data_IF_827365005820
#
_entry.id   IF_827365005820
#
_cell.length_a   1.000
_cell.length_b   1.000
_cell.length_c   1.000
_cell.angle_alpha   90.00
_cell.angle_beta   90.00
_cell.angle_gamma   90.00
#
_symmetry.space_group_name_H-M   'P 1'
#
loop_
_entity.id
_entity.type
_entity.pdbx_description
1 polymer ?
#
# COMPACT_ATOMS: atom_id res chain seq x y z
N UNK A 1 21.25 4.24 -11.48
CA UNK A 1 20.47 4.37 -10.60
C UNK A 1 19.14 3.19 -10.68
N UNK A 2 18.89 2.37 -9.43
CA UNK A 2 18.05 1.84 -9.06
C UNK A 2 16.55 2.33 -8.93
N UNK A 3 15.80 1.19 -9.17
CA UNK A 3 14.40 1.38 -8.60
C UNK A 3 14.04 2.48 -7.53
N UNK A 4 14.70 2.01 -6.13
CA UNK A 4 14.70 2.59 -4.80
C UNK A 4 14.67 4.12 -4.68
N UNK A 5 16.39 4.12 -5.62
CA UNK A 5 16.80 5.43 -5.76
C UNK A 5 15.69 6.35 -6.74
N UNK A 6 15.30 6.24 -7.16
CA UNK A 6 14.30 6.73 -8.22
C UNK A 6 13.18 7.45 -7.61
N UNK A 7 12.56 6.00 -6.60
CA UNK A 7 11.27 6.45 -5.82
C UNK A 7 11.69 7.65 -5.18
N UNK A 8 12.81 7.25 -4.19
CA UNK A 8 13.26 8.27 -3.26
C UNK A 8 13.48 9.51 -3.41
N UNK A 9 14.62 10.03 -5.02
CA UNK A 9 14.52 11.33 -5.75
C UNK A 9 13.03 12.02 -6.10
N UNK A 10 11.78 10.91 -6.98
CA UNK A 10 10.90 11.14 -6.89
C UNK A 10 9.63 12.08 -6.17
N UNK A 11 9.82 11.08 -4.64
CA UNK A 11 9.50 11.51 -3.31
C UNK A 11 9.80 13.29 -2.66
N UNK A 12 10.91 12.92 -2.52
CA UNK A 12 11.63 14.66 -2.09
C UNK A 12 11.64 15.80 -3.11
N UNK A 13 11.18 15.33 -4.28
CA UNK A 13 10.77 16.22 -5.42
C UNK A 13 9.15 16.54 -5.42
N UNK A 14 8.42 15.62 -5.32
CA UNK A 14 6.89 15.87 -4.85
C UNK A 14 6.48 16.57 -3.83
N UNK A 15 7.65 16.14 -2.48
CA UNK A 15 7.22 16.93 -1.06
C UNK A 15 7.44 18.44 -1.34
N UNK A 16 8.84 18.98 -2.40
CA UNK A 16 8.76 20.34 -2.81
C UNK A 16 8.10 20.80 -3.60
N UNK A 17 7.64 20.42 -4.23
CA UNK A 17 6.32 20.97 -5.15
C UNK A 17 4.72 20.90 -4.66
N UNK A 18 4.42 20.05 -3.71
CA UNK A 18 3.18 19.98 -3.36
C UNK A 18 3.22 20.56 -1.40
N UNK A 19 4.33 21.17 -0.90
CA UNK A 19 4.28 21.15 0.41
C UNK A 19 5.09 22.68 0.32
N UNK A 20 4.67 23.22 1.25
CA UNK A 20 5.74 24.90 1.62
C UNK A 20 6.27 24.05 2.38
N UNK A 21 7.66 24.34 2.86
CA UNK A 21 8.79 24.32 3.77
C UNK A 21 8.25 23.59 5.26
N UNK A 22 7.77 24.53 5.17
CA UNK A 22 7.10 24.94 6.58
C UNK A 22 6.26 23.48 6.79
N UNK A 23 5.44 23.14 5.78
CA UNK A 23 4.51 21.81 5.94
C UNK A 23 5.25 20.44 5.61
N UNK A 24 6.28 20.71 5.03
CA UNK A 24 7.66 19.70 4.89
C UNK A 24 8.16 19.27 6.00
N UNK A 25 8.42 20.12 7.03
CA UNK A 25 8.78 20.13 8.02
C UNK A 25 8.19 19.53 9.12
N UNK A 26 6.63 19.73 9.28
CA UNK A 26 5.81 19.44 10.21
C UNK A 26 5.52 17.74 9.95
N UNK A 27 5.64 17.35 8.42
CA UNK A 27 5.63 16.40 8.00
C UNK A 27 6.33 15.18 8.42
N UNK A 28 7.49 16.19 8.13
CA UNK A 28 8.95 15.11 8.57
C UNK A 28 9.03 15.10 10.29
N UNK A 29 8.29 15.82 10.93
CA UNK A 29 8.56 16.15 12.51
C UNK A 29 7.55 14.65 12.70
N UNK A 30 6.31 14.75 12.66
CA UNK A 30 5.40 13.99 12.42
C UNK A 30 5.83 12.54 12.50
N UNK A 31 6.52 12.01 11.13
CA UNK A 31 6.86 10.64 10.78
C UNK A 31 7.91 10.06 11.57
N UNK A 32 8.97 11.20 11.57
CA UNK A 32 9.86 10.85 12.91
C UNK A 32 8.97 10.54 14.73
N UNK A 33 8.36 11.47 15.16
CA UNK A 33 7.38 10.78 16.21
C UNK A 33 7.02 9.42 16.35
N UNK A 34 6.31 9.26 15.35
CA UNK A 34 5.59 7.75 14.58
C UNK A 34 6.47 7.24 15.03
N UNK A 35 7.98 7.12 14.13
CA UNK A 35 8.78 5.88 14.27
C UNK A 35 9.37 5.83 15.81
N UNK A 36 9.45 6.79 16.62
CA UNK A 36 10.07 7.02 17.75
C UNK A 36 8.67 6.01 18.65
N UNK A 37 7.80 6.00 18.10
CA UNK A 37 6.68 5.09 18.97
C UNK A 37 6.70 3.40 19.25
N UNK A 38 8.14 3.05 18.00
CA UNK A 38 8.13 1.84 17.80
C UNK A 38 7.02 0.80 16.63
N UNK A 39 6.28 1.88 16.17
CA UNK A 39 5.07 1.04 15.63
C UNK A 39 5.80 0.66 14.38
N UNK A 40 7.01 0.19 13.65
CA UNK A 40 7.35 0.08 12.34
C UNK A 40 7.64 -1.38 13.25
N UNK A 41 8.63 -2.03 14.33
CA UNK A 41 8.54 -2.88 14.82
C UNK A 41 7.49 -3.98 15.48
N UNK A 42 6.48 -3.13 15.86
CA UNK A 42 4.90 -3.74 16.03
C UNK A 42 4.44 -3.85 15.11
N UNK A 43 4.69 -3.50 13.92
CA UNK A 43 3.71 -4.35 12.80
C UNK A 43 4.27 -5.31 12.32
N UNK A 44 3.83 -6.45 11.35
CA UNK A 44 4.52 -7.54 10.79
C UNK A 44 5.63 -7.74 9.81
N UNK A 45 6.53 -8.53 10.70
CA UNK A 45 7.85 -8.75 9.63
C UNK A 45 8.04 -9.92 9.08
N UNK A 46 8.86 -9.82 8.17
CA UNK A 46 9.31 -11.35 7.37
C UNK A 46 9.19 -12.14 8.12
N UNK A 47 8.70 -13.07 7.68
CA UNK A 47 8.56 -14.10 8.19
C UNK A 47 7.52 -14.62 9.24
N UNK A 48 6.52 -13.52 9.86
CA UNK A 48 5.63 -13.59 10.74
C UNK A 48 4.08 -14.36 9.84
N UNK A 49 3.54 -15.34 10.52
CA UNK A 49 2.23 -15.48 10.25
C UNK A 49 1.15 -14.02 10.01
N UNK A 50 0.35 -14.03 8.82
CA UNK A 50 -0.58 -13.70 8.12
C UNK A 50 -1.90 -13.33 9.18
N UNK A 51 -2.07 -12.33 10.11
CA UNK A 51 -3.45 -12.27 10.78
C UNK A 51 -4.63 -12.32 9.54
N UNK A 52 -5.52 -13.79 9.84
CA UNK A 52 -6.39 -14.16 9.08
C UNK A 52 -7.26 -12.46 8.75
N UNK A 53 -8.23 -12.40 7.84
CA UNK A 53 -9.62 -11.53 7.82
C UNK A 53 -10.62 -11.56 7.02
N UNK A 54 -11.39 -11.43 6.96
CA UNK A 54 -12.63 -11.32 6.45
C UNK A 54 -13.14 -10.10 5.72
N UNK A 55 -12.59 -9.65 4.73
CA UNK A 55 -13.64 -8.28 4.39
C UNK A 55 -14.17 -8.10 2.66
N UNK A 56 -15.16 -7.39 3.02
CA UNK A 56 -16.08 -6.64 2.16
C UNK A 56 -15.38 -6.05 0.73
N UNK A 57 -15.64 -6.94 -0.10
CA UNK A 57 -15.38 -6.38 -1.80
C UNK A 57 -16.32 -5.41 -2.41
N UNK A 58 -16.42 -4.70 -3.29
CA UNK A 58 -16.75 -3.69 -4.35
C UNK A 58 -17.76 -4.62 -4.78
N UNK A 59 -17.91 -5.82 -5.19
CA UNK A 59 -19.02 -7.08 -5.70
C UNK A 59 -19.57 -7.49 -4.54
N UNK A 60 -19.74 -6.81 -3.30
CA UNK A 60 -20.62 -7.70 -2.38
C UNK A 60 -20.27 -8.94 -1.90
N UNK A 61 -19.25 -9.71 -2.46
CA UNK A 61 -19.07 -11.42 -2.02
C UNK A 61 -17.53 -11.05 -1.35
N UNK A 62 -17.87 -11.22 0.01
CA UNK A 62 -16.90 -10.82 1.13
C UNK A 62 -15.43 -11.63 0.56
N UNK A 63 -14.53 -11.09 1.01
CA UNK A 63 -13.33 -12.06 0.72
C UNK A 63 -12.38 -12.62 1.93
N UNK A 64 -12.14 -13.83 2.64
CA UNK A 64 -11.07 -14.20 2.94
C UNK A 64 -9.72 -14.65 3.01
N UNK A 65 -8.34 -14.34 3.66
CA UNK A 65 -7.11 -14.63 3.27
C UNK A 65 -7.30 -16.08 3.43
N UNK A 66 -7.68 -17.17 4.26
CA UNK A 66 -7.03 -18.15 4.41
C UNK A 66 -7.52 -19.04 3.23
N UNK A 67 -8.79 -18.46 2.28
CA UNK A 67 -9.44 -18.76 1.66
C UNK A 67 -8.60 -18.83 -0.05
N UNK A 68 -7.71 -17.37 -0.05
CA UNK A 68 -7.06 -17.25 -1.33
C UNK A 68 -6.10 -17.92 -0.79
N UNK A 69 -5.16 -18.44 0.06
CA UNK A 69 -4.45 -19.04 0.39
C UNK A 69 -4.71 -20.47 -0.11
N UNK A 70 -5.40 -20.83 0.70
CA UNK A 70 -5.89 -22.30 0.21
C UNK A 70 -5.96 -22.49 -1.72
N UNK A 71 -5.83 -21.29 -2.05
CA UNK A 71 -5.34 -21.70 -3.54
C UNK A 71 -3.83 -20.77 -3.84
N UNK A 72 -3.40 -20.41 -3.36
CA UNK A 72 -2.01 -20.27 -3.40
C UNK A 72 -1.49 -18.95 -3.43
N UNK A 73 -0.29 -18.27 -3.38
CA UNK A 73 0.23 -17.54 -3.01
C UNK A 73 -0.48 -16.53 -2.73
N UNK A 74 -0.86 -15.34 -2.11
CA UNK A 74 -1.14 -13.84 -1.99
C UNK A 74 -0.48 -12.67 -2.34
N UNK A 75 -0.29 -11.56 -3.02
CA UNK A 75 -0.02 -10.66 -3.57
C UNK A 75 -0.92 -9.92 -2.98
N UNK A 76 -0.28 -8.67 -1.22
CA UNK A 76 -1.29 -7.85 -0.70
C UNK A 76 -0.69 -6.38 -0.90
N UNK A 77 -1.51 -5.22 -1.61
CA UNK A 77 -1.32 -4.31 -1.80
C UNK A 77 -1.79 -3.38 -0.83
N UNK A 78 -1.51 -3.29 0.01
CA UNK A 78 -2.62 -1.84 1.18
C UNK A 78 -2.15 -0.14 0.11
N UNK A 79 -3.72 0.54 -0.12
CA UNK A 79 -3.43 1.61 -0.86
C UNK A 79 -4.35 2.86 0.06
N UNK A 80 -3.68 4.26 0.16
CA UNK A 80 -4.62 5.07 0.56
C UNK A 80 -5.89 5.46 0.32
N UNK A 81 -5.85 5.57 -1.52
CA UNK A 81 -7.21 5.86 -2.01
C UNK A 81 -7.09 6.74 -3.51
N UNK A 82 -8.06 6.88 -3.75
CA UNK A 82 -7.92 7.05 -5.31
C UNK A 82 -7.65 8.74 -5.66
N UNK A 83 -7.49 9.13 -4.34
CA UNK A 83 -7.09 10.58 -4.71
C UNK A 83 -5.82 10.62 -4.36
N UNK A 84 -4.66 9.34 -4.06
CA UNK A 84 -3.24 9.34 -3.66
C UNK A 84 -2.59 9.27 -5.17
N UNK A 85 -1.91 9.83 -5.64
CA UNK A 85 -1.66 9.71 -7.38
C UNK A 85 -0.30 8.92 -7.48
N UNK A 86 0.83 8.48 -6.54
CA UNK A 86 1.46 7.41 -5.80
C UNK A 86 0.48 5.81 -6.07
N UNK A 87 -0.49 5.69 -5.46
CA UNK A 87 -1.22 4.78 -5.24
C UNK A 87 -1.79 4.79 -6.68
N UNK A 88 -2.45 5.49 -7.58
CA UNK A 88 -2.94 5.10 -8.88
C UNK A 88 -1.44 4.74 -9.65
N UNK A 89 -0.27 5.29 -9.51
CA UNK A 89 0.76 4.46 -10.40
C UNK A 89 1.09 3.20 -10.11
N UNK A 90 1.02 3.13 -8.75
CA UNK A 90 1.16 1.51 -8.14
C UNK A 90 0.38 0.78 -8.56
N UNK A 91 -1.08 1.14 -8.89
CA UNK A 91 -2.36 0.23 -9.08
C UNK A 91 -2.28 -0.25 -10.79
N UNK A 92 -1.45 0.59 -11.40
CA UNK A 92 -1.67 0.34 -12.45
C UNK A 92 -0.23 -0.30 -12.91
N UNK A 93 0.74 -0.49 -12.03
CA UNK A 93 1.97 -1.11 -12.34
C UNK A 93 1.45 -2.48 -12.16
N UNK A 94 0.97 -2.73 -10.90
CA UNK A 94 0.15 -4.16 -10.34
C UNK A 94 -0.43 -4.73 -11.78
N UNK A 95 -1.96 -4.36 -12.15
CA UNK A 95 -2.53 -4.36 -13.17
C UNK A 95 -1.93 -4.29 -14.23
N UNK A 96 -0.92 -4.26 -14.64
CA UNK A 96 0.10 -4.41 -15.82
C UNK A 96 1.18 -5.70 -15.66
N UNK A 97 1.50 -6.30 -13.95
CA UNK A 97 2.27 -7.11 -14.27
C UNK A 97 1.08 -8.31 -13.70
N UNK A 98 -0.54 -7.97 -13.93
CA UNK A 98 -1.04 -9.16 -13.17
C UNK A 98 -1.40 -10.40 -14.06
N UNK A 99 -1.29 -10.05 -15.05
CA UNK A 99 -0.59 -11.76 -16.02
C UNK A 99 0.11 -12.69 -15.53
N UNK A 100 1.47 -11.89 -15.53
CA UNK A 100 2.86 -12.70 -14.54
C UNK A 100 2.34 -13.10 -13.04
N UNK A 101 1.99 -12.18 -12.40
CA UNK A 101 1.65 -13.13 -11.18
C UNK A 101 0.49 -13.83 -11.10
N UNK A 102 -0.60 -14.02 -12.33
CA UNK A 102 -0.97 -15.12 -12.33
C UNK A 102 -0.58 -16.01 -13.06
N UNK A 103 0.22 -16.45 -13.64
CA UNK A 103 1.19 -17.09 -14.28
C UNK A 103 2.13 -18.37 -12.77
N UNK A 104 2.67 -17.61 -12.29
CA UNK A 104 2.93 -17.72 -10.78
C UNK A 104 1.87 -18.32 -10.17
N UNK A 105 0.75 -18.76 -10.26
CA UNK A 105 -0.28 -19.22 -9.59
C UNK A 105 -0.47 -17.87 -8.00
N UNK A 106 -0.56 -17.10 -8.33
CA UNK A 106 -0.44 -16.26 -7.48
C UNK A 106 -1.87 -15.46 -7.50
N UNK A 107 -2.60 -14.73 -6.01
CA UNK A 107 -3.60 -13.79 -6.61
C UNK A 107 -3.14 -12.53 -5.92
N UNK A 108 -3.65 -11.27 -6.78
CA UNK A 108 -3.46 -10.14 -6.15
C UNK A 108 -4.55 -10.14 -5.84
N UNK A 109 -4.61 -8.91 -4.52
CA UNK A 109 -5.37 -8.15 -3.58
C UNK A 109 -4.98 -6.63 -3.15
N UNK A 110 -5.90 -5.93 -3.78
CA UNK A 110 -5.31 -4.23 -3.40
C UNK A 110 -6.93 -4.11 -2.28
N UNK A 111 -6.01 -3.91 -0.75
CA UNK A 111 -6.54 -3.23 0.51
C UNK A 111 -6.63 -1.68 0.45
N UNK A 112 -8.11 -0.97 0.90
CA UNK A 112 -7.94 0.04 1.04
C UNK A 112 -8.70 0.84 2.26
N UNK A 113 -8.40 1.59 3.33
CA UNK A 113 -9.30 1.72 4.57
C UNK A 113 -11.20 2.02 4.58
N UNK A 114 -11.37 2.39 3.41
CA UNK A 114 -13.15 2.67 2.97
C UNK A 114 -13.38 2.31 1.39
N UNK A 115 -14.82 1.98 2.13
CA UNK A 115 -15.45 1.40 0.40
C UNK A 115 -15.07 2.79 -0.62
N UNK A 116 -14.13 2.22 -1.79
CA UNK A 116 -13.60 3.34 -2.57
C UNK A 116 -13.22 4.32 -2.50
N UNK A 117 -12.68 4.13 -1.78
CA UNK A 117 -11.27 5.34 -0.99
C UNK A 117 -11.46 6.74 -1.61
N UNK A 118 -12.40 7.30 -1.35
CA UNK A 118 -12.44 8.92 -1.37
C UNK A 118 -11.83 9.71 -0.39
N UNK A 119 -11.51 10.95 -0.56
CA UNK A 119 -10.48 11.74 -0.16
C UNK A 119 -10.93 12.04 1.24
N UNK A 120 -10.34 11.55 2.38
CA UNK A 120 -11.15 11.89 4.08
C UNK A 120 -11.37 13.09 4.14
N UNK A 121 -12.16 13.94 4.52
CA UNK A 121 -12.78 15.14 4.87
C UNK A 121 -11.61 15.80 5.26
#
# INVERSE_FOLDING_TARGET
>A
MNLSQQLAARQEQLVREVFSPAQAATLQADTAALKQTGIEQQSLQVGDAMPNFVLPTIAADPVELQQLLATGPVVISFYRGSWCTFCSAELKALDMALPAIAELGATLVSISPGAAASRPP
#
